data_IF_831209263242
#
_entry.id   IF_831209263242
#
_cell.length_a   1.000
_cell.length_b   1.000
_cell.length_c   1.000
_cell.angle_alpha   90.00
_cell.angle_beta   90.00
_cell.angle_gamma   90.00
#
_symmetry.space_group_name_H-M   'P 1'
#
loop_
_entity.id
_entity.type
_entity.pdbx_description
1 polymer ?
#
# COMPACT_ATOMS: atom_id res chain seq x y z
N UNK A 1 -5.89 3.11 9.42
CA UNK A 1 -6.11 1.82 10.18
C UNK A 1 -6.58 2.26 11.48
N UNK A 2 -7.20 1.65 12.47
CA UNK A 2 -7.20 1.57 13.68
C UNK A 2 -7.99 -0.06 14.21
N UNK A 3 -6.79 -0.03 15.10
CA UNK A 3 -6.71 -1.38 15.98
C UNK A 3 -6.75 -1.32 17.34
N UNK A 4 -7.58 -2.86 17.20
CA UNK A 4 -7.94 -2.94 19.03
C UNK A 4 -7.79 -4.42 19.00
N UNK A 5 -7.29 -4.78 20.38
CA UNK A 5 -6.42 -5.87 20.92
C UNK A 5 -7.12 -6.19 22.21
N UNK A 6 -7.01 -7.58 22.53
CA UNK A 6 -7.43 -8.09 23.82
C UNK A 6 -6.26 -8.64 24.52
N UNK A 7 -6.17 -8.48 26.15
CA UNK A 7 -5.14 -8.90 26.35
C UNK A 7 -4.89 -10.13 26.40
N UNK A 8 -3.79 -11.07 26.79
CA UNK A 8 -3.89 -12.30 26.69
C UNK A 8 -4.38 -12.97 27.83
N UNK A 9 -4.98 -14.31 27.73
CA UNK A 9 -5.58 -15.42 28.74
C UNK A 9 -5.04 -15.70 29.99
N UNK A 10 -3.55 -15.90 29.60
CA UNK A 10 -2.58 -16.38 30.28
C UNK A 10 -1.74 -14.90 30.81
N UNK A 11 -1.04 -14.25 32.23
CA UNK A 11 -0.30 -13.66 32.54
C UNK A 11 -1.02 -12.17 31.79
N UNK A 12 -2.06 -11.53 31.43
CA UNK A 12 -2.12 -10.22 31.44
C UNK A 12 -2.00 -9.23 32.44
N UNK A 13 -1.63 -9.33 33.99
CA UNK A 13 -1.36 -8.63 34.58
C UNK A 13 0.36 -8.64 34.75
N UNK A 14 1.16 -8.99 34.03
CA UNK A 14 2.50 -9.24 33.86
C UNK A 14 2.78 -8.16 32.61
N UNK A 15 2.18 -8.27 31.68
CA UNK A 15 2.43 -7.35 30.39
C UNK A 15 2.34 -5.50 30.61
N UNK A 16 3.52 -5.66 30.42
CA UNK A 16 3.98 -4.00 30.56
C UNK A 16 3.65 -2.90 29.39
N UNK A 17 4.00 -3.97 27.99
CA UNK A 17 3.45 -3.12 26.65
C UNK A 17 3.50 -3.97 25.68
N UNK A 18 3.10 -3.68 24.62
CA UNK A 18 3.18 -4.48 23.20
C UNK A 18 3.70 -4.37 22.09
N UNK A 19 4.12 -4.82 21.51
CA UNK A 19 4.95 -4.85 20.27
C UNK A 19 4.22 -4.93 19.18
N UNK A 20 4.11 -4.01 18.12
CA UNK A 20 3.46 -4.59 16.80
C UNK A 20 4.25 -4.32 15.46
N UNK A 21 4.59 -5.43 15.17
CA UNK A 21 5.45 -5.35 13.80
C UNK A 21 4.10 -5.94 12.47
N UNK A 22 4.22 -4.53 11.38
CA UNK A 22 3.31 -4.80 9.76
C UNK A 22 4.66 -4.73 8.92
N UNK A 23 4.49 -6.41 7.96
CA UNK A 23 5.09 -6.46 6.99
C UNK A 23 3.52 -5.94 5.52
N UNK A 24 4.13 -5.74 4.49
CA UNK A 24 3.17 -6.16 3.11
C UNK A 24 3.54 -7.28 2.86
N UNK A 25 2.42 -7.78 2.67
CA UNK A 25 2.71 -9.07 1.76
C UNK A 25 2.91 -9.06 0.30
N UNK A 26 3.53 -9.53 -0.11
CA UNK A 26 3.95 -9.75 -1.79
C UNK A 26 2.78 -10.33 -2.91
N UNK A 27 2.72 -9.01 -3.38
CA UNK A 27 1.42 -9.32 -4.97
C UNK A 27 1.44 -11.29 -5.43
N UNK A 28 0.65 -11.69 -5.05
CA UNK A 28 0.15 -12.79 -5.53
C UNK A 28 0.69 -13.81 -4.69
N UNK A 29 1.48 -13.70 -3.45
CA UNK A 29 2.28 -14.43 -2.80
C UNK A 29 1.30 -14.04 -1.07
N UNK A 30 1.25 -15.57 -0.12
CA UNK A 30 1.53 -14.77 1.37
C UNK A 30 2.66 -14.58 2.09
N UNK A 31 3.44 -14.91 1.49
CA UNK A 31 4.79 -13.98 2.09
C UNK A 31 5.38 -12.40 2.34
N UNK A 32 5.51 -12.49 3.46
CA UNK A 32 6.13 -11.31 4.22
C UNK A 32 7.12 -10.58 3.23
N UNK A 33 6.82 -9.64 2.97
CA UNK A 33 8.42 -8.89 2.93
C UNK A 33 8.66 -8.00 3.88
N UNK A 34 9.61 -9.13 4.14
CA UNK A 34 10.51 -7.70 5.73
C UNK A 34 10.92 -6.95 5.17
N UNK A 35 11.51 -6.02 4.31
CA UNK A 35 11.69 -4.95 4.03
C UNK A 35 10.52 -3.90 4.63
N UNK A 36 10.08 -4.44 4.15
CA UNK A 36 8.30 -3.37 4.64
C UNK A 36 8.26 -2.87 6.23
N UNK A 37 9.06 -3.26 7.40
CA UNK A 37 8.66 -3.66 8.47
C UNK A 37 8.51 -2.51 8.96
N UNK A 38 7.14 -2.17 9.93
CA UNK A 38 6.89 -1.09 10.52
C UNK A 38 6.59 -1.81 12.29
N UNK A 39 7.43 -1.10 12.55
CA UNK A 39 7.77 -1.29 13.96
C UNK A 39 6.61 -0.25 15.11
N UNK A 40 6.07 -0.69 15.55
CA UNK A 40 5.56 0.04 16.61
C UNK A 40 5.42 -0.25 18.48
N UNK A 41 5.98 0.35 18.84
CA UNK A 41 5.81 -0.07 20.52
C UNK A 41 4.52 1.08 21.67
N UNK A 42 3.77 0.14 21.82
CA UNK A 42 2.81 0.88 22.65
C UNK A 42 2.44 0.37 24.04
N UNK A 43 2.08 0.99 25.09
CA UNK A 43 1.47 0.48 26.63
C UNK A 43 -0.16 0.06 26.02
N UNK A 44 -0.91 1.05 24.85
CA UNK A 44 -2.15 1.16 25.27
C UNK A 44 -2.88 -0.28 24.35
N UNK A 45 -3.83 -0.93 24.63
CA UNK A 45 -4.53 -1.67 23.68
C UNK A 45 -5.11 -1.36 22.46
N UNK A 46 -4.88 0.01 22.16
CA UNK A 46 -5.58 0.36 20.82
C UNK A 46 -4.23 1.21 20.21
N UNK A 47 -4.13 1.11 19.08
CA UNK A 47 -2.79 1.56 18.22
C UNK A 47 -4.09 2.24 16.80
N UNK A 48 -3.51 3.58 16.42
CA UNK A 48 -3.93 3.72 14.94
C UNK A 48 -2.54 4.34 14.39
N UNK A 49 -2.45 3.50 12.89
CA UNK A 49 -1.72 3.35 11.85
C UNK A 49 -2.46 4.05 11.06
N UNK A 50 -1.41 5.08 11.15
CA UNK A 50 -1.52 6.28 9.66
C UNK A 50 -0.24 5.98 8.26
N UNK A 51 0.54 5.50 8.13
CA UNK A 51 1.40 5.11 7.45
C UNK A 51 1.34 3.68 6.50
N UNK A 52 0.10 3.22 6.16
CA UNK A 52 -0.41 1.96 5.06
C UNK A 52 -0.81 2.88 3.94
N UNK A 53 0.16 1.64 3.06
CA UNK A 53 -0.68 2.26 1.91
C UNK A 53 -1.52 1.34 1.49
N UNK A 54 -2.79 2.24 0.50
CA UNK A 54 -4.02 1.97 -0.05
C UNK A 54 -4.00 1.09 -0.66
N UNK A 55 -4.82 0.01 -0.38
CA UNK A 55 -5.16 -1.05 -1.56
C UNK A 55 -3.84 -2.13 -1.11
N UNK A 56 -2.93 -2.44 -0.37
CA UNK A 56 -1.73 -2.96 0.28
C UNK A 56 -2.54 -4.15 1.04
N UNK A 57 -1.76 -5.37 1.04
CA UNK A 57 -2.47 -6.40 1.85
C UNK A 57 -0.80 -6.26 2.45
N UNK A 58 -1.46 -7.04 4.52
CA UNK A 58 -0.44 -6.70 5.44
C UNK A 58 -0.72 -7.94 6.61
N UNK A 59 0.70 -8.20 6.86
CA UNK A 59 0.42 -9.43 8.11
C UNK A 59 0.98 -8.40 9.28
N UNK A 60 0.08 -8.44 10.50
CA UNK A 60 0.21 -7.71 11.33
C UNK A 60 0.94 -8.98 12.31
N UNK A 61 1.74 -8.52 13.34
CA UNK A 61 2.17 -9.62 14.27
C UNK A 61 2.06 -8.65 15.34
N UNK A 62 1.38 -9.14 16.85
CA UNK A 62 1.28 -8.15 18.15
C UNK A 62 1.96 -9.26 19.30
N UNK A 63 2.84 -8.73 19.97
CA UNK A 63 3.77 -9.35 20.73
C UNK A 63 3.41 -8.89 22.30
N UNK A 64 2.70 -9.20 23.20
CA UNK A 64 2.79 -8.33 24.58
C UNK A 64 4.39 -8.86 25.38
N UNK A 65 4.68 -7.69 25.95
CA UNK A 65 6.06 -7.74 26.77
C UNK A 65 5.90 -7.45 27.95
N UNK A 66 6.57 -8.27 28.82
CA UNK A 66 6.04 -8.53 30.58
C UNK A 66 7.45 -7.32 31.13
N UNK A 67 7.36 -7.44 32.67
CA UNK A 67 7.96 -6.28 33.14
C UNK A 67 9.17 -7.28 33.22
N UNK A 68 10.61 -7.13 32.87
CA UNK A 68 11.60 -7.67 33.11
C UNK A 68 12.67 -7.10 33.88
N UNK A 69 13.61 -7.78 34.12
CA UNK A 69 15.11 -7.42 35.22
C UNK A 69 16.27 -6.28 34.58
N UNK A 70 15.73 -6.98 33.11
CA UNK A 70 16.90 -6.29 32.05
C UNK A 70 16.44 -5.06 31.38
N UNK A 71 17.08 -4.77 30.89
CA UNK A 71 16.99 -3.07 30.02
C UNK A 71 16.79 -3.63 28.51
N UNK A 72 17.03 -4.98 28.35
CA UNK A 72 17.44 -5.41 26.69
C UNK A 72 15.51 -6.49 26.57
N UNK A 73 15.34 -5.70 25.59
CA UNK A 73 13.90 -6.25 25.11
C UNK A 73 14.17 -7.76 24.89
N UNK A 74 14.97 -8.42 24.52
CA UNK A 74 15.26 -9.87 24.24
C UNK A 74 15.21 -10.70 25.07
N UNK A 75 15.26 -10.29 26.36
CA UNK A 75 15.17 -10.59 27.62
C UNK A 75 14.29 -11.15 28.35
N UNK A 76 13.41 -10.14 27.97
CA UNK A 76 11.50 -9.64 28.20
C UNK A 76 10.84 -10.80 28.07
N UNK A 77 10.34 -11.15 29.54
CA UNK A 77 8.49 -12.33 29.03
C UNK A 77 8.25 -11.81 27.42
N UNK A 78 8.20 -12.82 26.93
CA UNK A 78 7.31 -12.67 25.41
C UNK A 78 5.98 -13.27 25.75
N UNK A 79 5.05 -13.17 25.24
CA UNK A 79 3.81 -13.86 24.65
C UNK A 79 3.98 -14.51 22.83
N UNK A 80 3.79 -15.48 22.80
CA UNK A 80 3.62 -15.83 21.44
C UNK A 80 2.98 -14.55 20.49
N UNK A 81 3.33 -14.32 19.37
CA UNK A 81 3.04 -13.61 18.26
C UNK A 81 1.57 -13.89 17.85
N UNK A 82 0.73 -12.79 17.69
CA UNK A 82 -0.39 -13.34 17.94
C UNK A 82 -0.69 -12.51 15.91
N UNK A 83 -1.02 -13.34 15.13
CA UNK A 83 -0.80 -12.71 13.82
C UNK A 83 -2.37 -12.42 13.06
N UNK A 84 -2.57 -11.28 12.79
CA UNK A 84 -3.40 -10.83 11.68
C UNK A 84 -3.06 -10.31 10.16
N UNK A 85 -3.76 -10.41 9.60
CA UNK A 85 -4.12 -10.57 8.20
C UNK A 85 -5.25 -9.95 7.55
N UNK A 86 -4.65 -8.30 6.81
CA UNK A 86 -5.78 -7.61 6.81
C UNK A 86 -5.66 -6.90 5.53
N UNK A 87 -6.48 -5.79 4.66
CA UNK A 87 -6.63 -5.09 3.27
C UNK A 87 -6.71 -4.11 4.06
N UNK A 88 -6.10 -3.08 3.17
CA UNK A 88 -5.99 -1.54 3.50
C UNK A 88 -7.46 -1.38 2.61
N UNK A 89 -8.33 -0.46 2.52
CA UNK A 89 -9.12 0.37 1.60
C UNK A 89 -8.18 0.86 0.28
N UNK A 90 -8.12 0.26 -1.04
CA UNK A 90 -7.79 0.61 -1.76
C UNK A 90 -8.64 2.48 -1.98
N UNK A 91 -8.24 2.85 -3.13
CA UNK A 91 -8.50 4.64 -3.62
C UNK A 91 -8.58 4.04 -5.37
N UNK A 92 -9.44 4.97 -5.98
CA UNK A 92 -9.36 4.82 -7.37
C UNK A 92 -7.99 5.21 -7.87
N UNK A 93 -7.91 4.84 -9.12
CA UNK A 93 -6.66 5.11 -9.54
C UNK A 93 -6.53 6.73 -10.24
N UNK A 94 -5.44 6.78 -10.31
CA UNK A 94 -5.15 8.55 -11.04
C UNK A 94 -4.97 8.78 -12.17
N UNK A 95 -6.19 8.90 -13.67
CA UNK A 95 -5.59 9.10 -14.41
C UNK A 95 -4.61 10.71 -15.03
N UNK A 96 -3.19 10.68 -15.48
CA UNK A 96 -2.58 11.80 -15.85
C UNK A 96 -2.59 12.09 -17.42
N UNK A 97 -3.56 13.24 -18.13
CA UNK A 97 -3.07 13.05 -18.94
C UNK A 97 -1.61 13.80 -19.59
N UNK A 98 -0.47 13.17 -20.35
CA UNK A 98 0.95 13.23 -20.49
C UNK A 98 0.48 13.63 -22.53
N UNK A 99 1.13 14.95 -22.56
CA UNK A 99 1.08 15.09 -23.74
C UNK A 99 2.15 15.18 -24.20
N UNK A 100 3.25 14.34 -24.58
CA UNK A 100 4.44 14.12 -25.62
C UNK A 100 4.08 14.46 -26.59
N UNK A 101 4.76 15.69 -27.14
CA UNK A 101 5.04 16.54 -28.37
C UNK A 101 5.92 15.16 -29.40
N UNK A 102 6.37 14.25 -29.36
CA UNK A 102 7.16 13.58 -30.30
C UNK A 102 7.33 14.33 -31.86
N UNK A 103 7.90 15.64 -32.19
CA UNK A 103 8.13 16.09 -33.61
C UNK A 103 8.95 14.72 -34.63
N UNK A 104 8.48 13.57 -34.49
CA UNK A 104 8.88 12.92 -35.85
C UNK A 104 8.91 13.48 -37.21
N UNK A 105 9.76 13.75 -38.01
CA UNK A 105 10.22 15.02 -39.24
C UNK A 105 9.61 14.29 -39.95
N UNK A 106 8.29 13.20 -40.43
CA UNK A 106 7.72 13.08 -41.26
C UNK A 106 5.87 12.16 -40.95
N UNK A 107 5.17 13.47 -40.61
CA UNK A 107 3.68 12.89 -40.58
C UNK A 107 3.08 12.45 -39.37
N UNK A 108 3.73 12.08 -39.02
CA UNK A 108 3.54 10.28 -37.81
C UNK A 108 3.34 11.19 -36.40
N UNK A 109 2.21 11.84 -35.81
CA UNK A 109 2.01 11.94 -34.69
C UNK A 109 1.88 10.66 -33.87
N UNK A 110 2.64 10.06 -32.94
CA UNK A 110 2.44 9.11 -32.24
C UNK A 110 2.43 9.62 -30.30
N UNK A 111 0.95 9.36 -30.02
CA UNK A 111 0.77 10.05 -28.40
C UNK A 111 0.76 8.72 -27.51
N UNK A 112 1.89 8.42 -26.60
CA UNK A 112 1.85 7.68 -25.60
C UNK A 112 1.33 8.25 -24.28
N UNK A 113 0.53 7.56 -23.82
CA UNK A 113 0.02 8.10 -22.30
C UNK A 113 0.28 7.25 -21.32
N UNK A 114 0.36 7.64 -20.17
CA UNK A 114 0.96 6.40 -18.90
C UNK A 114 -0.22 6.91 -18.15
N UNK A 115 -0.21 5.54 -17.34
CA UNK A 115 -1.14 5.22 -15.56
C UNK A 115 0.00 4.97 -15.20
N UNK A 116 -0.33 5.64 -13.60
CA UNK A 116 1.12 5.70 -12.44
C UNK A 116 -0.06 5.43 -11.31
N UNK A 117 0.38 4.59 -10.62
CA UNK A 117 -0.18 4.59 -9.06
C UNK A 117 -0.14 5.95 -8.65
N UNK A 118 -0.82 6.31 -7.76
CA UNK A 118 -0.45 7.77 -7.16
C UNK A 118 0.29 7.59 -6.52
N UNK A 119 0.37 6.16 -5.18
CA UNK A 119 0.77 5.80 -4.41
C UNK A 119 2.34 5.13 -4.57
N UNK A 120 2.05 4.46 -5.25
CA UNK A 120 4.00 3.98 -6.19
C UNK A 120 3.82 5.00 -7.41
N UNK A 121 4.54 6.32 -7.30
CA UNK A 121 4.61 7.13 -8.67
C UNK A 121 5.38 6.48 -10.07
N UNK A 122 6.54 5.58 -9.27
CA UNK A 122 7.49 4.67 -9.85
C UNK A 122 6.98 3.59 -10.77
N UNK A 123 5.56 3.10 -10.23
CA UNK A 123 4.97 1.76 -10.90
C UNK A 123 4.28 2.39 -12.00
N UNK A 124 4.49 1.65 -13.07
CA UNK A 124 3.47 2.24 -14.40
C UNK A 124 3.00 1.01 -14.69
N UNK A 125 1.28 1.78 -14.17
CA UNK A 125 0.15 0.56 -14.29
C UNK A 125 -0.50 -0.33 -15.67
N UNK A 126 -0.09 0.92 -16.66
CA UNK A 126 -0.79 0.82 -17.85
C UNK A 126 -0.01 1.87 -18.79
N UNK A 127 0.07 1.61 -20.36
CA UNK A 127 0.60 2.61 -20.93
C UNK A 127 -0.22 2.34 -22.02
N UNK A 128 -1.20 3.59 -22.63
CA UNK A 128 -1.78 3.25 -24.15
C UNK A 128 -1.18 3.85 -25.08
N UNK A 129 -1.34 3.80 -25.89
CA UNK A 129 -0.04 4.21 -27.06
C UNK A 129 -1.09 4.00 -28.24
N UNK A 130 -1.43 5.19 -28.70
CA UNK A 130 -2.24 5.87 -29.63
C UNK A 130 -1.51 5.32 -30.82
N UNK A 131 -1.24 4.27 -31.88
CA UNK A 131 -0.62 4.12 -33.42
C UNK A 131 -1.12 4.89 -34.25
N UNK A 132 -0.96 5.91 -35.56
CA UNK A 132 -1.30 6.71 -36.21
C UNK A 132 -2.53 7.16 -35.94
N UNK A 133 -1.95 8.66 -35.75
CA UNK A 133 -3.51 9.49 -36.00
C UNK A 133 -3.53 10.35 -37.11
N UNK A 134 -4.70 10.45 -37.79
CA UNK A 134 -5.32 11.10 -39.20
C UNK A 134 -5.58 12.13 -38.93
N UNK A 135 -5.57 13.08 -39.57
CA UNK A 135 -6.00 14.18 -39.40
C UNK A 135 -7.85 14.55 -38.92
N UNK A 136 -8.58 13.39 -39.65
CA UNK A 136 -9.32 13.41 -39.86
C UNK A 136 -10.04 12.77 -38.32
N UNK A 137 -8.60 12.08 -37.51
CA UNK A 137 -8.88 12.07 -35.84
C UNK A 137 -9.30 12.85 -35.07
N UNK A 138 -9.84 13.97 -35.51
CA UNK A 138 -9.54 15.48 -34.57
C UNK A 138 -10.73 15.28 -33.11
N UNK A 139 -10.15 14.90 -31.97
CA UNK A 139 -11.15 15.01 -31.12
C UNK A 139 -10.40 15.09 -29.61
N UNK A 140 -11.47 14.71 -28.74
CA UNK A 140 -11.11 15.00 -27.44
C UNK A 140 -11.30 13.49 -26.88
N UNK A 141 -9.75 12.81 -26.29
CA UNK A 141 -9.73 11.57 -26.37
C UNK A 141 -10.37 11.25 -24.09
N UNK A 142 -11.07 10.41 -24.22
CA UNK A 142 -11.31 10.07 -22.70
C UNK A 142 -10.76 9.11 -22.79
N UNK A 143 -9.96 9.17 -21.54
CA UNK A 143 -9.12 7.76 -21.35
C UNK A 143 -9.85 7.23 -20.00
N UNK A 144 -10.48 6.18 -19.74
CA UNK A 144 -11.06 5.84 -18.49
C UNK A 144 -10.59 4.89 -17.95
N UNK A 145 -9.96 4.39 -16.56
CA UNK A 145 -9.21 3.48 -15.65
C UNK A 145 -10.07 2.83 -15.14
N UNK A 146 -10.23 1.63 -14.81
CA UNK A 146 -10.45 1.21 -13.51
C UNK A 146 -10.34 0.00 -12.92
N UNK A 147 -10.44 -0.08 -11.62
CA UNK A 147 -10.15 -1.26 -10.81
C UNK A 147 -11.19 -1.77 -10.11
N UNK A 148 -10.59 -2.29 -8.70
CA UNK A 148 -11.78 -3.09 -7.91
C UNK A 148 -12.28 -1.82 -6.60
N UNK A 149 -11.40 -1.06 -6.73
CA UNK A 149 -11.64 0.14 -6.08
C UNK A 149 -12.44 1.39 -6.92
N UNK A 150 -12.65 1.68 -7.86
CA UNK A 150 -13.32 2.74 -8.70
C UNK A 150 -12.90 2.46 -10.06
N UNK A 151 -12.95 3.72 -10.39
CA UNK A 151 -12.69 4.38 -12.05
C UNK A 151 -12.68 6.13 -11.71
N UNK A 152 -11.24 6.49 -12.84
CA UNK A 152 -10.79 7.45 -13.07
C UNK A 152 -11.41 8.04 -14.12
N UNK A 153 -11.13 8.82 -14.66
CA UNK A 153 -11.34 9.35 -16.34
C UNK A 153 -10.56 10.79 -16.72
N UNK A 154 -10.03 10.92 -17.72
CA UNK A 154 -9.55 11.84 -18.67
C UNK A 154 -9.58 12.44 -19.52
N UNK A 155 -9.59 13.67 -19.74
CA UNK A 155 -9.95 14.07 -20.84
C UNK A 155 -8.68 14.91 -21.87
N UNK A 156 -8.17 14.26 -22.55
CA UNK A 156 -6.88 14.72 -23.72
C UNK A 156 -7.13 15.71 -24.55
#
# INVERSE_FOLDING_TARGET
AELSWQEPEHNAKLVDHYLLYIYELETGSEKADLSTELRIETVSKEARINQLEPGTRYLLQIIALGLGTSKEESELPRSLPTELRFKTSGVAPQARPFKDKIYAALERITQGHYVFSKFRPRELLAKLHIKVTKPEDYGLYKCKVSDDFGETEATV
#
